data_IF_784582873410
#
_entry.id   IF_784582873410
#
_cell.length_a   1.000
_cell.length_b   1.000
_cell.length_c   1.000
_cell.angle_alpha   90.00
_cell.angle_beta   90.00
_cell.angle_gamma   90.00
#
_symmetry.space_group_name_H-M   'P 1'
#
loop_
_entity.id
_entity.type
_entity.pdbx_description
1 polymer ?
#
# COMPACT_ATOMS: atom_id res chain seq x y z
N UNK A 1 -7.73 6.95 -12.18
CA UNK A 1 -6.75 6.67 -11.79
C UNK A 1 -5.87 6.55 -10.52
N UNK A 2 -5.06 5.92 -9.88
CA UNK A 2 -4.15 6.23 -8.85
C UNK A 2 -2.94 6.72 -9.03
N UNK A 3 -2.66 7.83 -8.35
CA UNK A 3 -1.58 8.59 -8.54
C UNK A 3 -0.14 8.04 -7.86
N UNK A 4 0.82 8.18 -8.63
CA UNK A 4 2.42 7.67 -8.12
C UNK A 4 2.40 8.11 -6.59
N UNK A 5 1.74 9.36 -6.10
CA UNK A 5 1.63 9.51 -5.19
C UNK A 5 1.47 8.80 -3.60
N UNK A 6 0.50 7.93 -3.90
CA UNK A 6 -0.38 6.97 -3.52
C UNK A 6 0.56 5.90 -3.30
N UNK A 7 1.41 5.41 -4.58
CA UNK A 7 2.19 4.30 -4.52
C UNK A 7 3.32 4.26 -3.71
N UNK A 8 4.00 5.26 -3.46
CA UNK A 8 5.36 5.99 -3.00
C UNK A 8 5.16 6.08 -1.30
N UNK A 9 3.51 6.08 -1.05
CA UNK A 9 3.37 5.93 0.45
C UNK A 9 2.93 4.15 0.82
N UNK A 10 2.59 4.08 -0.18
CA UNK A 10 2.08 2.39 0.32
C UNK A 10 3.72 1.80 0.38
N UNK A 11 4.46 1.55 -0.56
CA UNK A 11 6.00 1.41 -0.58
C UNK A 11 6.64 1.58 0.63
N UNK A 12 6.50 3.20 1.15
CA UNK A 12 7.20 3.55 2.24
C UNK A 12 6.22 2.80 3.77
N UNK A 13 5.26 2.62 3.58
CA UNK A 13 4.41 2.30 4.83
C UNK A 13 4.85 1.08 5.01
N UNK A 14 5.30 0.16 4.06
CA UNK A 14 5.48 -1.32 4.06
C UNK A 14 7.03 -1.69 4.38
N UNK A 15 7.56 -0.74 3.44
CA UNK A 15 9.01 -1.14 3.49
C UNK A 15 10.03 -0.44 4.26
N UNK A 16 9.45 0.81 5.35
CA UNK A 16 10.09 1.83 6.15
C UNK A 16 9.25 1.67 7.49
N UNK A 17 8.05 1.49 7.59
CA UNK A 17 7.26 1.63 8.73
C UNK A 17 6.54 0.09 9.32
N UNK A 18 7.23 -0.96 8.44
CA UNK A 18 7.08 -2.49 8.57
C UNK A 18 5.82 -2.56 8.77
N UNK A 19 4.69 -1.81 7.69
CA UNK A 19 3.29 -2.10 8.21
C UNK A 19 2.90 -3.14 7.59
N UNK A 20 1.68 -3.95 7.99
CA UNK A 20 1.05 -5.39 7.20
C UNK A 20 -0.14 -4.79 6.19
N UNK A 21 0.35 -5.76 4.59
CA UNK A 21 -0.50 -5.33 3.95
C UNK A 21 -2.05 -5.01 4.30
N UNK A 22 -2.30 -5.91 5.12
CA UNK A 22 -3.75 -5.70 5.71
C UNK A 22 -3.54 -4.27 6.60
N UNK A 23 -3.07 -4.09 7.08
CA UNK A 23 -2.67 -2.55 8.10
C UNK A 23 -3.26 -1.29 6.59
N UNK A 24 -2.39 -1.31 5.72
CA UNK A 24 -2.70 -0.71 4.44
C UNK A 24 -3.63 -0.72 3.87
N UNK A 25 -4.40 -1.87 3.64
CA UNK A 25 -5.54 -2.39 3.07
C UNK A 25 -6.76 -1.44 3.47
N UNK A 26 -6.28 -1.73 5.27
CA UNK A 26 -7.81 -0.58 6.41
C UNK A 26 -7.88 0.45 5.98
N UNK A 27 -6.33 1.22 5.49
CA UNK A 27 -6.37 2.77 5.33
C UNK A 27 -6.45 3.23 4.43
N UNK A 28 -5.98 2.80 3.25
CA UNK A 28 -6.23 3.03 2.02
C UNK A 28 -7.84 2.35 1.54
N UNK A 29 -8.13 1.50 1.76
CA UNK A 29 -9.64 1.36 1.03
C UNK A 29 -9.46 0.40 0.00
N UNK A 30 -8.67 0.17 -0.29
CA UNK A 30 -7.79 -0.61 -1.37
C UNK A 30 -7.92 -2.41 -0.92
N UNK A 31 -8.15 -2.88 -2.17
CA UNK A 31 -8.05 -4.79 -1.90
C UNK A 31 -6.64 -4.98 -1.53
N UNK A 32 -6.72 -6.25 -0.74
CA UNK A 32 -5.17 -6.91 -0.51
C UNK A 32 -4.45 -6.97 -2.29
N UNK A 33 -5.27 -7.43 -2.93
CA UNK A 33 -4.73 -7.90 -3.80
C UNK A 33 -3.90 -6.73 -4.57
N UNK A 34 -4.42 -5.45 -4.45
CA UNK A 34 -4.08 -4.39 -5.32
C UNK A 34 -3.03 -3.41 -4.60
N UNK A 35 -2.86 -3.53 -3.29
CA UNK A 35 -1.75 -3.65 -2.53
C UNK A 35 -0.25 -4.52 -2.47
N UNK A 36 -0.96 -5.58 -2.76
CA UNK A 36 0.09 -6.20 -3.07
C UNK A 36 0.82 -6.19 -4.92
N UNK A 37 0.01 -5.83 -5.56
CA UNK A 37 0.05 -5.94 -7.11
C UNK A 37 0.92 -4.80 -7.01
N UNK A 38 0.88 -3.27 -6.08
CA UNK A 38 1.91 -2.32 -5.79
C UNK A 38 3.34 -2.62 -5.56
N UNK A 39 3.50 -3.76 -4.18
CA UNK A 39 4.31 -3.63 -3.43
C UNK A 39 5.14 -4.77 -4.44
N UNK A 40 4.68 -5.38 -5.31
CA UNK A 40 5.73 -6.47 -6.20
C UNK A 40 6.24 -5.31 -7.11
#
# INVERSE_FOLDING_TARGET
MINVALLSVIRRWHLRDGMSIREISRRTGLSRNTVRKYLT
#
